data_IF_024742651101
#
_entry.id   IF_024742651101
#
_cell.length_a   1.000
_cell.length_b   1.000
_cell.length_c   1.000
_cell.angle_alpha   90.00
_cell.angle_beta   90.00
_cell.angle_gamma   90.00
#
_symmetry.space_group_name_H-M   'P 1'
#
loop_
_entity.id
_entity.type
_entity.pdbx_description
1 polymer ?
#
# COMPACT_ATOMS: atom_id res chain seq x y z
N UNK A 1 9.03 5.42 -11.23
CA UNK A 1 9.84 4.59 -10.99
C UNK A 1 10.42 4.27 -9.28
N UNK A 2 10.49 3.40 -8.60
CA UNK A 2 10.59 2.81 -7.88
C UNK A 2 12.29 3.53 -7.25
N UNK A 3 12.26 3.87 -6.03
CA UNK A 3 13.19 3.84 -5.44
C UNK A 3 13.71 3.53 -4.50
N UNK A 4 14.85 3.22 -3.39
CA UNK A 4 15.20 2.95 -2.07
C UNK A 4 15.75 3.65 -1.78
N UNK A 5 15.63 4.45 -0.67
CA UNK A 5 16.20 5.55 0.14
C UNK A 5 16.40 5.17 1.18
N UNK A 6 16.92 6.14 2.23
CA UNK A 6 17.79 6.09 3.36
C UNK A 6 16.22 5.64 4.51
N UNK A 7 15.25 6.59 4.68
CA UNK A 7 14.01 6.65 4.84
C UNK A 7 13.23 5.31 4.18
N UNK A 8 13.20 4.77 3.52
CA UNK A 8 11.76 4.51 2.87
C UNK A 8 12.10 3.74 1.75
N UNK A 9 10.95 3.39 0.71
CA UNK A 9 10.87 3.18 -0.34
C UNK A 9 10.24 4.02 -1.43
N UNK A 10 10.53 4.84 -2.27
CA UNK A 10 9.48 5.92 -2.66
C UNK A 10 9.17 5.66 -4.10
N UNK A 11 8.31 6.26 -4.96
CA UNK A 11 7.59 6.17 -6.09
C UNK A 11 7.46 7.27 -6.21
N UNK A 12 8.21 7.70 -7.36
CA UNK A 12 7.87 8.41 -8.58
C UNK A 12 6.96 8.40 -9.67
N UNK A 13 5.83 9.33 -9.74
CA UNK A 13 4.84 9.23 -11.15
C UNK A 13 5.81 10.01 -11.94
N UNK A 14 6.58 8.72 -12.99
CA UNK A 14 6.62 9.89 -14.30
C UNK A 14 6.05 9.21 -15.47
N UNK A 15 4.90 8.65 -15.21
CA UNK A 15 3.83 8.67 -16.64
C UNK A 15 3.00 9.84 -16.49
N UNK A 16 2.13 10.47 -17.56
CA UNK A 16 1.41 11.21 -17.64
C UNK A 16 -0.02 10.94 -16.79
N UNK A 17 -0.21 9.71 -16.47
CA UNK A 17 -1.30 9.24 -15.35
C UNK A 17 -1.26 9.30 -14.06
N UNK A 18 -2.44 9.45 -13.39
CA UNK A 18 -2.20 9.03 -11.92
C UNK A 18 -1.83 7.64 -11.65
N UNK A 19 -1.33 7.53 -10.39
CA UNK A 19 -1.13 6.16 -10.07
C UNK A 19 -1.60 6.25 -8.47
N UNK A 20 -1.99 4.68 -8.43
CA UNK A 20 -2.59 4.86 -7.05
C UNK A 20 -1.94 3.76 -6.05
N UNK A 21 -1.92 3.75 -5.22
CA UNK A 21 -0.83 3.55 -4.29
C UNK A 21 -1.85 2.56 -2.63
N UNK A 22 -1.82 1.33 -2.15
CA UNK A 22 -1.97 1.15 -0.91
C UNK A 22 -1.21 0.40 0.19
N UNK A 23 -0.36 0.61 0.98
CA UNK A 23 0.45 0.42 1.66
C UNK A 23 -0.09 0.14 3.46
N UNK A 24 0.75 -0.69 3.58
CA UNK A 24 0.90 -0.52 5.33
C UNK A 24 1.13 0.03 6.37
N UNK A 25 2.33 1.15 5.65
CA UNK A 25 2.84 2.17 5.88
C UNK A 25 2.20 3.64 6.11
N UNK A 26 1.05 3.53 5.43
CA UNK A 26 0.45 4.83 4.69
C UNK A 26 -1.06 4.73 5.22
N UNK A 27 -1.45 3.27 5.53
CA UNK A 27 -2.60 3.19 6.79
C UNK A 27 -2.80 3.91 8.38
N UNK A 28 -3.77 4.38 8.22
CA UNK A 28 -4.09 5.42 9.74
C UNK A 28 -4.38 4.00 10.83
N UNK A 29 -3.10 4.31 11.98
CA UNK A 29 -3.90 3.05 12.58
C UNK A 29 -4.79 3.08 13.45
N UNK A 30 -5.55 4.28 13.46
CA UNK A 30 -6.73 4.54 14.17
C UNK A 30 -8.02 3.94 12.84
N UNK A 31 -8.01 3.83 11.65
CA UNK A 31 -8.36 3.17 10.45
C UNK A 31 -9.00 2.19 10.47
N UNK A 32 -10.29 2.08 10.14
CA UNK A 32 -10.32 0.38 10.25
C UNK A 32 -10.31 0.49 8.41
N UNK A 33 -10.63 1.16 7.25
CA UNK A 33 -10.15 0.97 6.01
C UNK A 33 -9.00 1.28 5.69
N UNK A 34 -8.87 0.26 4.62
CA UNK A 34 -7.21 0.42 3.72
C UNK A 34 -7.44 1.59 2.90
N UNK A 35 -6.47 2.20 3.03
CA UNK A 35 -6.08 3.56 1.82
C UNK A 35 -5.51 3.74 1.30
N UNK A 36 -6.21 4.12 0.13
CA UNK A 36 -5.77 3.80 -1.15
C UNK A 36 -5.39 5.54 -2.00
N UNK A 37 -3.93 6.30 -1.56
CA UNK A 37 -3.60 7.13 -2.41
C UNK A 37 -3.29 7.52 -3.73
N UNK A 38 -4.10 8.46 -4.28
CA UNK A 38 -3.39 8.85 -5.30
C UNK A 38 -2.33 10.05 -5.84
N UNK A 39 -1.76 9.52 -7.01
CA UNK A 39 -0.22 10.27 -6.64
C UNK A 39 -0.56 10.64 -8.35
N UNK A 40 -0.55 12.19 -8.61
CA UNK A 40 -0.89 12.10 -9.78
C UNK A 40 0.80 12.62 -10.73
N UNK A 41 0.58 12.97 -11.87
CA UNK A 41 1.91 13.03 -12.79
C UNK A 41 2.54 13.92 -11.96
N UNK A 42 4.16 13.17 -11.98
CA UNK A 42 5.42 14.51 -11.79
C UNK A 42 5.09 14.26 -9.80
N UNK A 43 4.25 13.93 -9.24
CA UNK A 43 4.47 13.61 -7.97
C UNK A 43 5.22 12.58 -7.47
N UNK A 44 5.73 12.41 -6.08
CA UNK A 44 6.11 11.34 -5.21
C UNK A 44 5.68 11.30 -4.35
N UNK A 45 5.95 9.94 -3.67
CA UNK A 45 5.12 9.12 -2.45
C UNK A 45 6.08 8.39 -1.14
N UNK A 46 5.90 8.28 -0.32
CA UNK A 46 7.18 7.64 -0.11
C UNK A 46 6.06 6.25 0.38
N UNK A 47 6.50 4.98 -0.30
CA UNK A 47 5.21 3.79 -0.02
C UNK A 47 5.30 2.92 0.80
N UNK A 48 6.44 3.44 1.36
CA UNK A 48 7.30 2.32 2.57
C UNK A 48 7.80 2.88 3.50
N UNK A 49 7.39 3.39 4.62
CA UNK A 49 8.49 3.99 5.63
C UNK A 49 8.96 2.95 6.51
N UNK A 50 10.11 2.82 6.61
CA UNK A 50 10.90 1.59 7.45
C UNK A 50 10.53 1.99 9.00
N UNK A 51 10.52 3.39 9.62
CA UNK A 51 10.65 3.80 10.90
C UNK A 51 8.86 2.88 11.34
N UNK A 52 7.90 3.46 10.32
CA UNK A 52 6.53 3.20 10.66
C UNK A 52 6.22 1.29 10.56
N UNK A 53 6.83 1.09 9.96
CA UNK A 53 6.68 -0.52 9.66
C UNK A 53 7.13 -1.06 11.36
N UNK A 54 8.17 -0.75 11.85
CA UNK A 54 8.55 -0.99 13.31
C UNK A 54 7.35 -0.66 14.49
N UNK A 55 6.64 0.12 14.51
CA UNK A 55 5.30 0.78 14.94
C UNK A 55 4.22 -0.12 14.81
N UNK A 56 4.03 -0.58 13.89
CA UNK A 56 2.79 -1.52 13.66
C UNK A 56 2.90 -2.54 14.57
N UNK A 57 1.14 -2.92 14.91
CA UNK A 57 1.21 -3.87 15.61
C UNK A 57 1.56 -5.08 15.36
N UNK A 58 1.73 -5.45 14.05
CA UNK A 58 2.08 -6.38 13.37
C UNK A 58 3.28 -6.55 13.16
N UNK A 59 4.37 -5.88 13.59
CA UNK A 59 5.88 -5.87 13.22
C UNK A 59 6.08 -6.98 14.13
N UNK A 60 6.06 -7.33 15.23
CA UNK A 60 7.11 -8.36 15.95
C UNK A 60 6.18 -9.09 15.80
N UNK A 61 6.34 -10.09 15.01
CA UNK A 61 6.58 -11.59 14.80
C UNK A 61 4.92 -12.50 15.46
N UNK A 62 4.38 -11.68 15.82
CA UNK A 62 2.99 -12.94 16.14
C UNK A 62 2.08 -12.62 15.40
N UNK A 63 1.53 -13.40 14.54
CA UNK A 63 -0.26 -13.50 13.72
C UNK A 63 -0.80 -13.65 14.90
N UNK A 64 -1.37 -12.14 15.29
CA UNK A 64 -2.85 -11.81 16.07
C UNK A 64 -3.68 -12.12 14.64
N UNK A 65 -4.33 -13.47 14.65
CA UNK A 65 -5.48 -13.60 13.64
C UNK A 65 -6.39 -12.47 14.55
N UNK A 66 -7.01 -11.41 14.48
CA UNK A 66 -7.97 -10.97 14.55
C UNK A 66 -8.99 -11.18 13.63
N UNK A 67 -9.85 -11.89 13.58
CA UNK A 67 -10.73 -12.06 13.24
C UNK A 67 -11.58 -11.17 13.64
N UNK A 68 -11.79 -9.71 12.15
CA UNK A 68 -12.80 -8.51 12.49
C UNK A 68 -12.72 -8.42 11.17
N UNK A 69 -13.52 -9.30 10.09
CA UNK A 69 -14.04 -8.62 8.85
C UNK A 69 -15.01 -7.56 9.11
N UNK A 70 -14.79 -6.34 8.16
CA UNK A 70 -15.55 -5.19 7.77
C UNK A 70 -14.98 -4.33 6.85
N UNK A 71 -15.12 -4.64 5.66
CA UNK A 71 -14.93 -3.95 4.23
C UNK A 71 -13.64 -3.92 3.44
N UNK A 72 -13.37 -4.79 2.59
CA UNK A 72 -12.70 -4.47 1.76
C UNK A 72 -11.42 -5.15 1.71
N UNK A 73 -11.06 -5.97 3.22
CA UNK A 73 -9.42 -6.71 3.13
C UNK A 73 -10.49 -8.50 3.36
N UNK A 74 -10.40 -9.03 2.95
CA UNK A 74 -10.51 -10.53 2.66
C UNK A 74 -9.08 -11.23 2.31
N UNK A 75 -8.19 -11.61 3.69
CA UNK A 75 -6.93 -12.44 3.28
C UNK A 75 -5.69 -11.52 4.38
N UNK A 76 -4.91 -12.26 4.79
CA UNK A 76 -3.96 -12.20 5.33
C UNK A 76 -3.52 -11.03 4.83
N UNK A 77 -2.92 -9.64 5.70
CA UNK A 77 -2.12 -8.44 5.32
C UNK A 77 -0.72 -9.48 4.98
N UNK A 78 -0.17 -9.25 4.01
CA UNK A 78 1.61 -9.21 4.10
C UNK A 78 2.41 -7.77 4.33
N UNK A 79 2.41 -7.66 5.39
CA UNK A 79 3.15 -6.11 5.96
C UNK A 79 4.30 -5.75 5.18
N UNK A 80 4.99 -6.34 4.16
CA UNK A 80 6.09 -5.70 3.39
C UNK A 80 5.49 -5.94 1.51
N UNK A 81 4.12 -6.31 1.83
CA UNK A 81 3.69 -5.90 0.55
C UNK A 81 2.86 -4.23 -0.03
N UNK A 82 3.12 -3.95 -1.03
CA UNK A 82 2.54 -2.72 -1.47
C UNK A 82 1.91 -2.75 -2.85
N UNK A 83 0.56 -2.46 -3.15
CA UNK A 83 -0.03 -2.63 -4.08
C UNK A 83 -0.25 -1.29 -4.98
N UNK A 84 0.37 -1.60 -6.22
CA UNK A 84 0.09 0.10 -6.99
C UNK A 84 -0.68 -0.57 -8.51
N UNK A 85 -1.53 0.71 -8.35
CA UNK A 85 -2.69 0.56 -10.04
C UNK A 85 -2.02 1.80 -10.80
N UNK A 86 -2.14 1.72 -12.12
CA UNK A 86 -1.80 2.51 -12.91
C UNK A 86 -2.97 2.78 -13.79
N UNK A 87 -3.34 4.47 -13.83
CA UNK A 87 -4.84 5.09 -14.43
C UNK A 87 -5.74 5.11 -13.63
N UNK A 88 -6.17 4.13 -12.95
CA UNK A 88 -7.14 3.47 -12.20
C UNK A 88 -7.33 3.31 -10.53
N UNK A 89 -8.66 3.56 -10.14
CA UNK A 89 -8.01 3.53 -8.66
C UNK A 89 -9.18 2.58 -7.93
N UNK A 90 -8.85 2.24 -6.94
CA UNK A 90 -9.97 1.06 -6.24
C UNK A 90 -9.92 1.63 -5.02
N UNK A 91 -11.18 1.14 -4.31
CA UNK A 91 -11.17 1.21 -2.82
C UNK A 91 -12.60 1.98 -2.59
N UNK A 92 -13.04 2.18 -1.29
CA UNK A 92 -14.26 2.55 -1.16
C UNK A 92 -15.31 4.06 -1.64
N UNK A 93 -13.67 5.08 -2.07
CA UNK A 93 -14.32 6.39 -3.13
C UNK A 93 -14.33 5.83 -4.57
N UNK A 94 -14.23 4.53 -5.42
CA UNK A 94 -13.80 4.15 -6.42
C UNK A 94 -14.85 3.14 -7.17
N UNK A 95 -15.17 2.86 -7.73
CA UNK A 95 -16.41 1.85 -8.51
C UNK A 95 -15.18 0.57 -8.61
N UNK A 96 -14.49 0.46 -8.57
CA UNK A 96 -13.36 -0.81 -8.49
C UNK A 96 -13.17 -1.11 -6.64
N UNK A 97 -13.74 -2.14 -6.33
CA UNK A 97 -13.47 -2.68 -4.55
C UNK A 97 -12.04 -2.61 -4.33
N UNK A 98 -11.76 -3.94 -5.41
CA UNK A 98 -10.28 -4.44 -5.27
C UNK A 98 -9.45 -4.16 -6.50
N UNK A 99 -8.01 -4.36 -6.15
CA UNK A 99 -7.01 -4.06 -7.53
C UNK A 99 -6.84 -4.83 -8.27
N UNK A 100 -7.43 -5.99 -8.15
CA UNK A 100 -7.33 -6.99 -8.67
C UNK A 100 -8.87 -6.62 -10.19
N UNK A 101 -9.52 -5.86 -9.50
CA UNK A 101 -10.79 -5.49 -11.05
C UNK A 101 -9.74 -4.46 -11.58
N UNK A 102 -8.75 -3.47 -11.08
CA UNK A 102 -7.35 -2.60 -12.03
C UNK A 102 -7.20 -3.38 -13.09
N UNK A 103 -7.41 -2.34 -14.18
CA UNK A 103 -6.65 -3.24 -15.63
C UNK A 103 -5.02 -3.32 -15.66
N UNK A 104 -4.70 -2.76 -15.15
CA UNK A 104 -3.12 -2.71 -14.44
C UNK A 104 -2.72 -2.47 -13.38
N UNK A 105 -1.78 -3.38 -12.46
CA UNK A 105 -1.52 -3.57 -11.45
C UNK A 105 -0.17 -3.99 -11.01
N UNK A 106 0.53 -3.68 -10.15
CA UNK A 106 1.04 -4.39 -9.15
C UNK A 106 1.21 -4.33 -7.86
N UNK A 107 2.38 -5.57 -7.76
CA UNK A 107 2.49 -5.86 -6.29
C UNK A 107 4.33 -5.66 -5.98
N UNK A 108 4.71 -5.33 -5.26
CA UNK A 108 6.01 -4.99 -4.63
C UNK A 108 5.90 -5.61 -3.34
N UNK A 109 6.74 -6.86 -3.47
CA UNK A 109 7.09 -7.32 -2.51
C UNK A 109 8.32 -7.24 -1.69
N UNK A 110 8.50 -6.22 -0.61
CA UNK A 110 10.42 -5.50 -0.03
C UNK A 110 10.59 -6.82 1.21
N UNK A 111 11.44 -7.46 0.08
CA UNK A 111 12.34 -8.74 1.04
C UNK A 111 12.88 -8.05 2.34
N UNK A 112 13.10 -8.74 3.60
CA UNK A 112 13.65 -8.24 4.71
C UNK A 112 15.69 -8.49 4.06
N UNK A 113 15.92 -7.49 3.80
CA UNK A 113 17.73 -7.23 4.07
C UNK A 113 18.19 -8.41 4.56
N UNK A 114 18.54 -9.32 3.84
CA UNK A 114 19.07 -10.84 4.08
C UNK A 114 20.74 -10.57 4.78
#
# INVERSE_FOLDING_TARGET
MLSQEADGVWAYNRSESPIFVNSPTLDDPESRTLLVYRVPPGFCLNIFDRTKILQLPYGNGTTRTSNQASGFASGPVDINSVRISFAKGWGPKYSRQEVTSCPCWLEVLLAPCR
#
